data_IF_573014699820
#
_entry.id   IF_573014699820
#
_cell.length_a   1.000
_cell.length_b   1.000
_cell.length_c   1.000
_cell.angle_alpha   90.00
_cell.angle_beta   90.00
_cell.angle_gamma   90.00
#
_symmetry.space_group_name_H-M   'P 1'
#
loop_
_entity.id
_entity.type
_entity.pdbx_description
1 polymer ?
#
# COMPACT_ATOMS: atom_id res chain seq x y z
N UNK A 1 12.80 -28.03 4.04
CA UNK A 1 12.25 -27.43 5.16
C UNK A 1 10.57 -28.40 4.89
N UNK A 2 10.39 -29.37 5.31
CA UNK A 2 9.11 -29.64 5.50
C UNK A 2 7.82 -28.94 5.48
N UNK A 3 7.69 -28.82 4.86
CA UNK A 3 5.93 -28.27 4.89
C UNK A 3 5.43 -29.07 5.91
N UNK A 4 4.27 -28.74 6.71
CA UNK A 4 3.53 -29.20 7.55
C UNK A 4 2.50 -30.05 6.31
N UNK A 5 2.08 -31.12 6.44
CA UNK A 5 1.03 -32.07 5.60
C UNK A 5 -0.72 -31.02 5.52
N UNK A 6 -0.53 -29.99 7.12
CA UNK A 6 -1.63 -29.21 7.40
C UNK A 6 -1.56 -27.90 6.47
N UNK A 7 -0.70 -27.61 5.89
CA UNK A 7 -0.42 -26.31 5.02
C UNK A 7 -0.86 -27.00 3.77
N UNK A 8 -0.04 -27.68 3.03
CA UNK A 8 -0.64 -28.59 1.83
C UNK A 8 -2.19 -28.63 1.68
N UNK A 9 -2.75 -28.76 2.99
CA UNK A 9 -4.23 -29.22 3.05
C UNK A 9 -4.87 -28.21 2.98
N UNK A 10 -4.32 -26.84 3.20
CA UNK A 10 -5.11 -25.71 3.29
C UNK A 10 -4.36 -24.85 1.96
N UNK A 11 -3.93 -24.87 1.73
CA UNK A 11 -3.64 -24.53 0.45
C UNK A 11 -4.07 -25.14 -1.11
N UNK A 12 -4.41 -26.61 -0.82
CA UNK A 12 -5.49 -27.47 -1.44
C UNK A 12 -6.83 -26.85 -1.38
N UNK A 13 -7.31 -26.53 -0.43
CA UNK A 13 -8.34 -26.02 -0.06
C UNK A 13 -8.49 -24.73 -0.60
N UNK A 14 -7.98 -23.63 -0.83
CA UNK A 14 -7.52 -22.86 -1.17
C UNK A 14 -7.64 -22.67 -2.68
N UNK A 15 -7.41 -23.56 -3.32
CA UNK A 15 -7.07 -23.53 -4.88
C UNK A 15 -8.47 -24.46 -5.31
N UNK A 16 -8.86 -25.35 -4.58
CA UNK A 16 -10.41 -25.82 -4.88
C UNK A 16 -11.19 -24.71 -5.06
N UNK A 17 -11.54 -23.64 -3.93
CA UNK A 17 -12.44 -22.92 -3.64
C UNK A 17 -12.61 -21.96 -4.68
N UNK A 18 -11.06 -21.72 -5.08
CA UNK A 18 -10.91 -20.43 -6.09
C UNK A 18 -11.56 -21.21 -7.46
N UNK A 19 -11.67 -22.88 -8.16
CA UNK A 19 -11.92 -23.17 -9.21
C UNK A 19 -13.43 -23.36 -8.96
N UNK A 20 -13.78 -23.17 -7.87
CA UNK A 20 -15.67 -23.35 -7.69
C UNK A 20 -15.84 -22.09 -8.02
N UNK A 21 -15.55 -21.04 -7.37
CA UNK A 21 -15.93 -19.18 -7.90
C UNK A 21 -15.59 -19.06 -8.81
N UNK A 22 -14.75 -19.53 -9.59
CA UNK A 22 -14.30 -18.92 -11.00
C UNK A 22 -15.44 -19.79 -11.98
N UNK A 23 -15.66 -21.42 -11.71
CA UNK A 23 -16.60 -21.86 -12.77
C UNK A 23 -17.84 -21.91 -12.49
N UNK A 24 -18.07 -20.67 -10.96
CA UNK A 24 -19.75 -20.14 -10.60
C UNK A 24 -19.61 -19.59 -11.87
N UNK A 25 -18.78 -18.40 -12.19
CA UNK A 25 -19.10 -17.33 -12.48
C UNK A 25 -18.69 -16.94 -14.21
N UNK A 26 -17.59 -17.99 -14.46
CA UNK A 26 -17.13 -17.80 -15.91
C UNK A 26 -16.91 -19.38 -16.28
N UNK A 27 -17.21 -19.38 -17.83
CA UNK A 27 -16.85 -20.54 -19.06
C UNK A 27 -15.98 -21.50 -18.17
N UNK A 28 -15.79 -22.58 -18.24
CA UNK A 28 -13.97 -23.04 -17.87
C UNK A 28 -12.93 -22.54 -18.27
N UNK A 29 -12.80 -22.43 -20.05
CA UNK A 29 -11.38 -22.04 -20.17
C UNK A 29 -11.06 -20.65 -19.30
N UNK A 30 -11.83 -20.12 -19.23
CA UNK A 30 -11.92 -18.34 -18.65
C UNK A 30 -11.50 -18.83 -17.05
N UNK A 31 -12.31 -19.02 -16.51
CA UNK A 31 -12.15 -20.01 -14.96
C UNK A 31 -10.82 -21.03 -14.99
N UNK A 32 -10.37 -21.35 -16.04
CA UNK A 32 -9.13 -22.16 -15.69
C UNK A 32 -7.55 -21.34 -16.00
N UNK A 33 -7.88 -20.08 -16.80
CA UNK A 33 -7.22 -19.33 -17.19
C UNK A 33 -6.93 -18.22 -16.12
N UNK A 34 -7.76 -17.56 -15.34
CA UNK A 34 -8.52 -17.00 -13.64
C UNK A 34 -7.58 -17.67 -12.87
N UNK A 35 -7.59 -19.15 -12.52
CA UNK A 35 -7.24 -19.60 -11.58
C UNK A 35 -5.53 -19.76 -11.82
N UNK A 36 -5.32 -20.39 -12.77
CA UNK A 36 -4.11 -20.60 -13.52
C UNK A 36 -2.92 -19.00 -13.02
N UNK A 37 -3.80 -17.84 -13.39
CA UNK A 37 -3.17 -16.71 -13.11
C UNK A 37 -2.92 -16.22 -11.85
N UNK A 38 -3.59 -16.57 -11.22
CA UNK A 38 -3.51 -16.45 -9.83
C UNK A 38 -2.99 -17.88 -8.96
N UNK A 39 -3.03 -18.48 -9.18
CA UNK A 39 -1.86 -19.69 -8.29
C UNK A 39 -0.57 -19.70 -8.82
N UNK A 40 -0.42 -18.71 -9.84
CA UNK A 40 1.47 -18.21 -10.34
C UNK A 40 1.74 -17.27 -9.33
N UNK A 41 0.59 -15.88 -9.17
CA UNK A 41 1.06 -15.18 -8.57
C UNK A 41 0.96 -14.93 -7.01
N UNK A 42 0.61 -16.78 -6.46
CA UNK A 42 0.62 -16.79 -5.22
C UNK A 42 1.97 -17.62 -5.08
N UNK A 43 2.65 -18.46 -5.83
CA UNK A 43 3.56 -19.65 -5.63
C UNK A 43 4.81 -18.90 -5.86
N UNK A 44 4.65 -17.71 -6.75
CA UNK A 44 5.99 -16.36 -6.83
C UNK A 44 6.76 -16.02 -5.50
N UNK A 45 5.96 -15.38 -4.70
CA UNK A 45 6.02 -14.86 -3.33
C UNK A 45 6.27 -16.02 -1.98
N UNK A 46 5.50 -17.13 -2.77
CA UNK A 46 5.32 -18.64 -1.72
C UNK A 46 6.53 -19.09 -2.01
N UNK A 47 6.89 -19.34 -2.88
CA UNK A 47 8.04 -19.95 -3.13
C UNK A 47 9.69 -18.82 -2.90
N UNK A 48 9.77 -17.94 -3.05
CA UNK A 48 10.44 -16.80 -2.16
C UNK A 48 10.94 -16.96 -0.74
N UNK A 49 9.20 -16.86 -0.06
CA UNK A 49 9.46 -16.84 1.11
C UNK A 49 9.76 -18.40 1.53
N UNK A 50 9.63 -19.24 1.08
CA UNK A 50 10.39 -21.21 1.83
C UNK A 50 11.55 -20.64 2.06
N UNK A 51 12.46 -19.90 0.75
CA UNK A 51 13.84 -19.71 0.88
C UNK A 51 14.63 -19.06 2.06
N UNK A 52 13.71 -18.62 2.57
CA UNK A 52 14.20 -17.28 3.77
C UNK A 52 14.39 -18.36 5.36
N UNK A 53 15.60 -17.80 6.00
CA UNK A 53 15.57 -18.19 7.42
C UNK A 53 14.56 -18.19 8.43
N UNK A 54 13.93 -17.23 7.71
CA UNK A 54 12.65 -16.77 9.13
C UNK A 54 11.23 -17.49 8.43
N UNK A 55 11.38 -18.44 7.75
CA UNK A 55 10.51 -18.68 7.35
C UNK A 55 9.57 -19.91 8.05
N UNK A 56 8.03 -19.92 8.18
CA UNK A 56 7.55 -20.48 9.31
C UNK A 56 6.01 -20.89 8.55
N UNK A 57 5.21 -21.99 9.48
CA UNK A 57 3.88 -22.25 8.69
C UNK A 57 3.00 -21.40 8.96
N UNK A 58 3.26 -20.31 10.13
CA UNK A 58 2.29 -19.72 10.52
C UNK A 58 2.57 -18.45 9.08
N UNK A 59 3.85 -17.94 8.71
CA UNK A 59 3.45 -17.16 7.55
C UNK A 59 2.67 -17.96 5.90
N UNK A 60 2.68 -19.22 6.27
CA UNK A 60 2.66 -19.47 5.25
C UNK A 60 0.84 -20.23 4.75
N UNK A 61 0.59 -19.61 5.98
CA UNK A 61 -0.81 -19.71 6.61
C UNK A 61 -1.42 -18.48 6.06
N UNK A 62 -0.78 -17.31 6.50
CA UNK A 62 -1.07 -15.69 6.43
C UNK A 62 -0.76 -15.07 5.18
N UNK A 63 -0.05 -16.06 4.44
CA UNK A 63 -0.10 -15.71 3.05
C UNK A 63 -0.97 -16.60 2.52
N UNK A 64 -1.68 -17.87 2.28
CA UNK A 64 -2.45 -18.09 2.34
C UNK A 64 -4.03 -18.15 2.21
N UNK A 65 -3.53 -17.29 3.09
CA UNK A 65 -4.99 -16.29 3.80
C UNK A 65 -5.32 -15.09 2.80
N UNK A 66 -4.37 -14.63 2.35
CA UNK A 66 -4.17 -13.32 1.85
C UNK A 66 -4.29 -14.05 -0.16
N UNK A 67 -4.06 -14.68 -0.15
CA UNK A 67 -4.06 -15.87 -1.33
C UNK A 67 -6.09 -15.87 -1.80
N UNK A 68 -6.60 -16.25 -0.67
CA UNK A 68 -7.92 -16.69 -1.06
C UNK A 68 -9.00 -15.28 -0.63
N UNK A 69 -8.42 -14.24 0.03
CA UNK A 69 -9.33 -12.98 0.04
C UNK A 69 -9.08 -11.88 -1.47
N UNK A 70 -7.54 -12.28 -1.73
CA UNK A 70 -7.23 -11.89 -2.96
C UNK A 70 -8.10 -12.38 -4.21
N UNK A 71 -8.08 -14.05 -4.20
CA UNK A 71 -8.67 -14.59 -4.95
C UNK A 71 -10.44 -14.20 -5.10
N UNK A 72 -10.87 -13.95 -4.16
CA UNK A 72 -12.09 -13.67 -4.10
C UNK A 72 -12.50 -12.55 -4.49
N UNK A 73 -11.57 -11.62 -3.78
CA UNK A 73 -11.76 -10.42 -4.38
C UNK A 73 -11.82 -9.98 -5.97
N UNK A 74 -10.62 -10.85 -6.51
CA UNK A 74 -10.41 -10.68 -8.09
C UNK A 74 -11.35 -11.35 -8.58
N UNK A 75 -11.70 -12.63 -8.45
CA UNK A 75 -12.63 -13.22 -9.31
C UNK A 75 -14.09 -12.23 -9.31
N UNK A 76 -14.76 -11.67 -7.96
CA UNK A 76 -15.72 -10.70 -7.91
C UNK A 76 -15.79 -9.59 -9.01
N UNK A 77 -14.24 -8.90 -8.69
CA UNK A 77 -13.88 -8.09 -9.54
C UNK A 77 -14.08 -8.27 -10.37
N UNK A 78 -13.35 -9.28 -11.49
CA UNK A 78 -13.44 -9.65 -13.48
C UNK A 78 -15.06 -9.63 -13.64
N UNK A 79 -15.70 -10.58 -12.34
CA UNK A 79 -17.41 -11.21 -12.94
C UNK A 79 -18.06 -9.34 -13.14
N UNK A 80 -17.61 -8.89 -12.09
CA UNK A 80 -18.73 -7.48 -12.49
C UNK A 80 -18.35 -6.12 -13.68
N UNK A 81 -16.75 -7.02 -13.77
CA UNK A 81 -16.41 -6.10 -14.93
C UNK A 81 -17.27 -6.90 -16.46
N UNK A 82 -17.08 -7.56 -16.45
CA UNK A 82 -17.46 -8.79 -17.29
C UNK A 82 -19.22 -8.30 -17.80
N UNK A 83 -19.92 -8.73 -17.13
CA UNK A 83 -21.40 -8.21 -16.55
C UNK A 83 -22.33 -7.04 -16.66
N UNK A 84 -21.17 -6.07 -16.39
CA UNK A 84 -22.10 -4.52 -16.43
C UNK A 84 -22.19 -4.16 -17.92
N UNK A 85 -21.60 -4.83 -18.94
CA UNK A 85 -21.20 -4.53 -20.26
C UNK A 85 -20.90 -5.62 -21.01
N UNK A 86 -22.15 -6.08 -22.11
CA UNK A 86 -21.50 -7.56 -22.89
C UNK A 86 -19.78 -7.50 -23.19
N UNK A 87 -19.68 -7.45 -22.19
CA UNK A 87 -17.71 -7.51 -22.14
C UNK A 87 -17.17 -8.92 -21.73
N UNK A 88 -16.40 -8.88 -22.89
CA UNK A 88 -15.04 -10.17 -22.97
C UNK A 88 -14.40 -10.06 -21.70
N UNK A 89 -12.96 -11.13 -21.23
CA UNK A 89 -12.05 -10.59 -20.48
C UNK A 89 -11.09 -9.73 -21.41
N UNK A 90 -11.10 -9.61 -22.47
CA UNK A 90 -10.16 -8.86 -22.64
C UNK A 90 -11.46 -7.54 -23.46
N UNK A 91 -12.26 -7.53 -23.07
CA UNK A 91 -12.75 -6.20 -23.52
C UNK A 91 -13.55 -5.42 -21.90
N UNK A 92 -12.93 -5.58 -20.91
CA UNK A 92 -14.06 -5.39 -19.65
C UNK A 92 -14.33 -3.86 -19.48
N UNK A 93 -15.24 -3.88 -18.87
CA UNK A 93 -16.22 -2.48 -18.17
C UNK A 93 -15.52 -2.55 -17.13
N UNK A 94 -14.64 -1.53 -17.33
CA UNK A 94 -13.93 -0.93 -16.44
C UNK A 94 -14.46 0.52 -15.33
N UNK A 95 -13.90 1.20 -14.40
CA UNK A 95 -14.43 2.01 -13.85
C UNK A 95 -13.31 2.96 -13.06
N UNK A 96 -13.33 4.55 -13.36
CA UNK A 96 -12.59 5.45 -12.77
C UNK A 96 -11.09 5.13 -12.94
N UNK A 97 -9.97 4.84 -12.57
CA UNK A 97 -8.72 4.87 -12.52
C UNK A 97 -8.22 3.74 -13.62
N UNK A 98 -8.99 2.11 -13.23
CA UNK A 98 -8.82 1.32 -13.70
C UNK A 98 -9.00 1.01 -15.35
N UNK A 99 -10.17 1.75 -15.40
CA UNK A 99 -10.21 2.11 -16.74
C UNK A 99 -9.63 2.89 -17.68
N UNK A 100 -8.93 4.08 -17.15
CA UNK A 100 -7.69 5.11 -17.58
C UNK A 100 -6.96 3.97 -17.99
N UNK A 101 -6.08 3.25 -17.17
CA UNK A 101 -4.98 2.44 -16.74
C UNK A 101 -5.06 1.49 -18.13
N UNK A 102 -6.19 1.07 -18.39
CA UNK A 102 -6.33 0.23 -19.02
C UNK A 102 -6.73 0.21 -20.85
N UNK A 103 -7.21 1.61 -21.02
CA UNK A 103 -7.58 1.93 -21.77
C UNK A 103 -6.01 2.51 -22.42
N UNK A 104 -5.47 3.47 -21.74
CA UNK A 104 -3.72 4.22 -22.11
C UNK A 104 -3.27 2.67 -22.55
N UNK A 105 -2.98 1.37 -21.75
CA UNK A 105 -2.28 0.32 -22.16
C UNK A 105 -2.92 -0.44 -23.60
N UNK A 106 -4.08 -0.16 -23.83
CA UNK A 106 -4.78 -0.39 -24.92
C UNK A 106 -4.32 0.32 -26.34
N UNK A 107 -4.01 1.57 -26.21
CA UNK A 107 -3.69 2.73 -26.80
C UNK A 107 -2.27 2.43 -27.36
N UNK A 108 -1.36 2.30 -26.15
CA UNK A 108 0.01 2.03 -26.25
C UNK A 108 0.33 0.40 -27.35
N UNK A 109 -0.30 -1.03 -26.64
CA UNK A 109 -0.63 -2.09 -27.57
C UNK A 109 -0.54 -1.96 -29.23
N UNK A 110 -1.52 -0.78 -29.29
CA UNK A 110 -1.87 -0.41 -30.80
C UNK A 110 -1.06 0.35 -31.54
N UNK A 111 -0.33 1.14 -30.61
CA UNK A 111 0.65 2.39 -30.92
C UNK A 111 0.04 3.45 -31.83
N UNK A 112 -1.28 3.99 -31.28
CA UNK A 112 -1.89 4.52 -31.18
C UNK A 112 -1.58 6.10 -30.50
N UNK A 113 -1.69 7.18 -31.11
CA UNK A 113 -1.15 8.10 -30.43
C UNK A 113 -2.22 8.25 -28.97
N UNK A 114 -1.90 8.59 -28.04
CA UNK A 114 -2.12 8.74 -26.62
C UNK A 114 -2.74 10.42 -26.25
N UNK A 115 -3.36 11.24 -27.24
CA UNK A 115 -3.79 12.29 -27.07
C UNK A 115 -3.50 12.99 -25.36
N UNK A 116 -4.24 14.11 -25.45
CA UNK A 116 -4.88 14.75 -24.13
C UNK A 116 -4.93 13.53 -22.73
N UNK A 117 -5.12 12.50 -22.89
CA UNK A 117 -5.32 11.60 -21.73
C UNK A 117 -4.63 10.65 -20.89
N UNK A 118 -3.54 11.15 -21.01
CA UNK A 118 -2.38 10.44 -20.57
C UNK A 118 -2.21 10.52 -19.06
N UNK A 119 -2.00 9.24 -18.16
CA UNK A 119 -1.53 9.46 -16.56
C UNK A 119 -0.27 9.41 -17.21
N UNK A 120 0.42 10.24 -15.86
CA UNK A 120 2.01 10.48 -15.57
C UNK A 120 3.09 9.71 -14.82
N UNK A 121 1.81 8.08 -14.96
CA UNK A 121 2.62 7.17 -14.40
C UNK A 121 2.16 6.15 -14.93
N UNK A 122 3.47 6.08 -16.41
CA UNK A 122 2.99 4.98 -17.00
C UNK A 122 3.25 3.67 -16.54
N UNK A 123 4.25 2.84 -15.52
CA UNK A 123 4.57 1.77 -15.07
C UNK A 123 3.55 1.26 -15.01
N UNK A 124 2.11 1.09 -14.52
CA UNK A 124 1.45 0.00 -14.99
C UNK A 124 0.64 0.05 -16.56
N UNK A 125 0.19 0.91 -17.24
CA UNK A 125 0.14 0.70 -18.48
C UNK A 125 1.27 -0.03 -19.68
N UNK A 126 2.80 0.14 -18.99
CA UNK A 126 4.05 -0.41 -19.85
C UNK A 126 4.02 -2.08 -19.70
N UNK A 127 3.88 -2.22 -18.20
CA UNK A 127 3.58 -3.49 -17.71
C UNK A 127 2.35 -4.21 -18.43
N UNK A 128 1.65 -3.60 -18.34
CA UNK A 128 0.14 -4.04 -18.84
C UNK A 128 0.12 -4.45 -20.27
N UNK A 129 1.24 -3.66 -20.98
CA UNK A 129 1.60 -3.98 -22.41
C UNK A 129 2.58 -5.29 -22.52
N UNK A 130 3.52 -5.03 -21.79
CA UNK A 130 4.35 -5.85 -21.90
C UNK A 130 3.80 -7.56 -21.59
N UNK A 131 2.79 -7.72 -20.39
CA UNK A 131 2.14 -8.92 -20.25
C UNK A 131 1.35 -8.92 -21.39
N UNK A 132 0.38 -8.64 -22.13
CA UNK A 132 -0.34 -8.76 -23.23
C UNK A 132 0.38 -9.31 -24.16
N UNK A 133 1.53 -9.10 -24.67
CA UNK A 133 2.55 -9.10 -25.44
C UNK A 133 2.91 -10.98 -25.15
N UNK A 134 2.82 -11.02 -24.13
CA UNK A 134 3.08 -12.41 -23.36
C UNK A 134 2.01 -13.36 -23.71
N UNK A 135 0.44 -13.33 -23.09
CA UNK A 135 -0.36 -13.69 -22.94
C UNK A 135 -1.71 -13.29 -23.88
N UNK A 136 -1.23 -12.35 -24.44
CA UNK A 136 -2.85 -11.83 -24.89
C UNK A 136 -3.70 -10.81 -24.18
N UNK A 137 -4.84 -10.16 -25.15
CA UNK A 137 -5.35 -8.58 -24.63
C UNK A 137 -6.08 -9.27 -23.30
N UNK A 138 -5.91 -9.05 -22.04
CA UNK A 138 -6.84 -9.80 -21.14
C UNK A 138 -6.90 -9.02 -19.84
N UNK A 139 -7.28 -9.10 -19.04
CA UNK A 139 -7.35 -8.03 -17.14
C UNK A 139 -6.92 -8.89 -16.67
N UNK A 140 -7.04 -10.32 -16.97
CA UNK A 140 -6.49 -11.29 -15.70
C UNK A 140 -4.59 -11.40 -15.37
N UNK A 141 -3.88 -11.04 -16.73
CA UNK A 141 -2.21 -10.70 -16.34
C UNK A 141 -1.70 -10.21 -15.30
N UNK A 142 -2.49 -8.80 -16.17
CA UNK A 142 -2.34 -7.41 -15.03
C UNK A 142 -2.84 -7.44 -13.31
N UNK A 143 -3.85 -8.31 -13.39
CA UNK A 143 -4.86 -8.55 -11.97
C UNK A 143 -3.90 -9.35 -11.13
N UNK A 144 -3.20 -10.48 -11.85
CA UNK A 144 -2.55 -11.71 -11.37
C UNK A 144 -0.92 -11.08 -10.85
N UNK A 145 -0.74 -10.30 -11.62
CA UNK A 145 0.73 -9.18 -11.28
C UNK A 145 0.73 -8.13 -10.24
N UNK A 146 -0.28 -7.59 -10.48
CA UNK A 146 -1.20 -6.98 -8.83
C UNK A 146 -1.03 -8.07 -7.38
N UNK A 147 -1.60 -8.75 -7.44
CA UNK A 147 -2.07 -10.22 -6.35
C UNK A 147 -0.35 -10.36 -6.21
N UNK A 148 0.28 -10.59 -7.31
CA UNK A 148 1.88 -10.92 -6.99
C UNK A 148 2.79 -10.07 -6.14
N UNK A 149 2.38 -9.21 -6.56
CA UNK A 149 3.69 -8.15 -5.94
C UNK A 149 2.55 -7.64 -4.20
N UNK A 150 1.56 -7.43 -4.01
CA UNK A 150 0.92 -7.61 -2.96
C UNK A 150 1.14 -8.88 -2.03
N UNK A 151 1.52 -10.13 -2.39
CA UNK A 151 1.61 -11.08 -1.46
C UNK A 151 2.92 -11.08 -1.88
N UNK A 152 4.05 -10.47 -2.56
CA UNK A 152 5.32 -10.00 -2.21
C UNK A 152 5.55 -9.08 -1.19
N UNK A 153 4.60 -8.01 -1.46
CA UNK A 153 4.87 -7.24 -0.47
C UNK A 153 4.38 -7.68 1.37
N UNK A 154 3.56 -8.57 1.40
CA UNK A 154 3.34 -9.35 2.80
C UNK A 154 4.69 -9.92 3.42
N UNK A 155 5.45 -10.50 1.99
CA UNK A 155 6.90 -11.04 2.86
C UNK A 155 8.01 -10.21 3.04
N UNK A 156 7.87 -9.23 2.32
CA UNK A 156 8.76 -7.91 2.60
C UNK A 156 8.47 -7.03 4.10
N UNK A 157 7.34 -7.29 4.29
CA UNK A 157 7.03 -6.77 5.87
C UNK A 157 7.25 -7.41 6.71
N UNK A 158 7.26 -9.22 6.61
CA UNK A 158 7.84 -10.00 7.39
C UNK A 158 9.11 -9.82 7.77
N UNK A 159 10.33 -9.50 6.52
CA UNK A 159 11.34 -9.57 6.38
C UNK A 159 12.12 -8.08 6.95
N UNK A 160 11.31 -7.26 7.07
CA UNK A 160 12.06 -5.73 7.34
C UNK A 160 11.15 -5.93 8.66
N UNK A 161 9.93 -6.13 9.07
CA UNK A 161 9.99 -5.67 10.79
C UNK A 161 10.78 -7.21 11.22
N UNK A 162 11.07 -8.15 10.81
CA UNK A 162 12.63 -9.54 11.22
C UNK A 162 13.80 -8.25 11.51
N UNK A 163 13.82 -7.68 10.51
CA UNK A 163 15.32 -6.88 10.47
C UNK A 163 15.18 -5.78 10.84
N UNK A 164 13.95 -4.97 11.59
CA UNK A 164 14.11 -3.84 12.41
C UNK A 164 14.34 -4.55 13.58
N UNK A 165 13.75 -5.47 14.48
CA UNK A 165 13.22 -5.68 15.34
C UNK A 165 14.08 -6.93 16.07
N UNK A 166 15.33 -7.42 15.52
CA UNK A 166 16.03 -8.34 15.73
C UNK A 166 17.28 -7.75 17.33
N UNK A 167 16.99 -8.70 18.09
CA UNK A 167 17.34 -8.32 19.04
C UNK A 167 17.25 -7.06 20.44
N UNK A 168 15.81 -6.27 19.71
CA UNK A 168 15.33 -5.56 20.30
C UNK A 168 13.72 -5.72 20.96
N UNK A 169 13.07 -7.28 20.46
CA UNK A 169 12.41 -7.46 21.49
C UNK A 169 12.46 -9.14 21.52
N UNK A 170 12.21 -9.82 22.95
CA UNK A 170 11.74 -10.47 23.38
C UNK A 170 11.56 -12.14 22.67
N UNK A 171 10.75 -11.43 21.11
CA UNK A 171 10.28 -12.54 20.03
C UNK A 171 11.29 -13.21 19.21
N UNK A 172 11.53 -14.28 18.75
CA UNK A 172 12.62 -14.57 17.73
C UNK A 172 12.67 -14.07 16.54
N UNK A 173 13.00 -13.58 15.20
CA UNK A 173 12.96 -13.14 14.36
C UNK A 173 11.49 -14.12 13.71
N UNK A 174 11.81 -15.41 13.60
CA UNK A 174 10.84 -16.30 12.81
C UNK A 174 9.46 -15.44 13.35
N UNK A 175 9.08 -15.24 14.80
CA UNK A 175 7.74 -14.77 15.10
C UNK A 175 7.44 -13.44 14.87
N UNK A 176 8.47 -12.59 15.07
CA UNK A 176 8.03 -11.24 14.65
C UNK A 176 7.73 -11.46 12.47
N UNK A 177 8.35 -12.19 11.80
CA UNK A 177 8.02 -12.13 10.26
C UNK A 177 6.74 -12.69 10.22
N UNK A 178 6.51 -13.88 11.02
CA UNK A 178 4.95 -14.28 10.51
C UNK A 178 4.01 -13.83 11.28
N UNK A 179 4.28 -12.75 12.34
CA UNK A 179 3.29 -11.85 13.15
C UNK A 179 2.91 -10.65 11.94
N UNK A 180 4.32 -9.92 11.53
CA UNK A 180 3.68 -9.15 10.50
C UNK A 180 3.34 -9.38 9.52
N UNK A 181 3.91 -10.42 8.74
CA UNK A 181 2.68 -11.05 7.85
C UNK A 181 1.33 -11.60 7.80
N UNK A 182 0.88 -11.94 9.05
CA UNK A 182 -0.44 -11.71 9.29
C UNK A 182 -0.92 -10.37 9.65
N UNK A 183 -0.52 -9.47 10.06
CA UNK A 183 -1.31 -8.32 10.48
C UNK A 183 -0.99 -7.77 8.98
N UNK A 184 -0.24 -8.01 8.24
CA UNK A 184 -0.86 -7.49 6.88
C UNK A 184 -1.54 -8.10 6.19
N UNK A 185 -1.53 -9.28 5.83
CA UNK A 185 -2.56 -9.87 5.61
C UNK A 185 -4.06 -10.12 5.72
N UNK A 186 -4.19 -9.14 7.12
CA UNK A 186 -5.38 -8.69 7.33
C UNK A 186 -6.15 -7.07 6.54
N UNK A 187 -5.00 -6.35 6.41
CA UNK A 187 -5.31 -5.17 5.87
C UNK A 187 -6.03 -5.47 4.90
N UNK A 188 -7.77 -5.39 4.61
CA UNK A 188 -8.24 -5.83 3.63
C UNK A 188 -8.77 -5.11 2.77
N UNK A 189 -8.66 -3.72 2.75
CA UNK A 189 -8.11 -2.29 2.11
C UNK A 189 -6.95 -2.52 0.99
N UNK A 190 -5.66 -3.06 1.93
CA UNK A 190 -4.53 -3.03 0.69
C UNK A 190 -4.83 -4.34 0.27
N UNK A 191 -5.46 -5.48 0.41
CA UNK A 191 -5.69 -6.60 -0.01
C UNK A 191 -6.82 -6.32 -1.20
N UNK A 192 -7.59 -5.08 -1.42
CA UNK A 192 -8.76 -5.03 -2.21
C UNK A 192 -7.70 -4.14 -3.28
N UNK A 193 -6.74 -3.45 -3.29
CA UNK A 193 -6.54 -2.83 -4.25
C UNK A 193 -5.47 -3.47 -4.97
N UNK A 194 -5.01 -4.56 -4.41
CA UNK A 194 -4.08 -5.87 -5.23
C UNK A 194 -5.00 -6.62 -6.20
N UNK A 195 -6.48 -6.17 -6.41
CA UNK A 195 -7.15 -7.50 -6.97
C UNK A 195 -7.85 -6.21 -8.29
N UNK A 196 -7.34 -5.07 -8.06
CA UNK A 196 -7.90 -4.24 -9.23
C UNK A 196 -6.55 -3.87 -10.21
N UNK A 197 -6.87 -3.11 -11.33
CA UNK A 197 -6.02 -2.77 -12.28
C UNK A 197 -5.57 -1.42 -11.74
N UNK A 198 -5.25 -0.99 -10.54
CA UNK A 198 -4.74 0.08 -10.06
C UNK A 198 -3.04 -0.16 -9.68
N UNK A 199 -2.50 0.88 -9.67
CA UNK A 199 -0.82 1.35 -9.74
C UNK A 199 -0.45 1.74 -8.08
N UNK A 200 -1.25 1.15 -7.45
CA UNK A 200 -0.83 1.02 -5.57
C UNK A 200 -0.29 -0.44 -5.36
N UNK A 201 -0.25 -1.62 -6.54
CA UNK A 201 0.97 -2.65 -5.83
C UNK A 201 1.87 -2.50 -6.26
N UNK A 202 2.59 -1.84 -7.30
CA UNK A 202 3.49 -1.47 -7.60
C UNK A 202 4.16 -0.50 -7.00
N UNK A 203 3.47 0.21 -6.35
CA UNK A 203 4.00 1.39 -5.42
C UNK A 203 4.23 0.65 -3.85
N UNK A 204 3.21 -0.13 -3.54
CA UNK A 204 3.84 -0.67 -2.25
C UNK A 204 5.02 -2.20 -2.27
N UNK A 205 4.89 -2.49 -3.03
CA UNK A 205 6.49 -3.07 -3.61
C UNK A 205 7.87 -3.20 -3.90
N UNK A 206 7.74 -1.41 -4.55
CA UNK A 206 8.63 -0.18 -4.62
C UNK A 206 9.15 -0.03 -3.24
N UNK A 207 8.25 0.68 -2.35
CA UNK A 207 8.30 1.74 -0.95
C UNK A 207 8.96 0.11 -0.54
N UNK A 208 8.84 -0.91 -0.23
CA UNK A 208 8.68 -2.06 0.63
C UNK A 208 10.53 -2.36 0.38
N UNK A 209 10.98 -2.45 -0.89
CA UNK A 209 12.09 -2.46 -1.34
C UNK A 209 13.13 -1.65 -0.95
N UNK A 210 12.98 -0.22 -0.89
CA UNK A 210 13.05 0.67 -0.68
C UNK A 210 13.27 0.67 1.33
N UNK A 211 12.40 0.54 1.73
CA UNK A 211 12.49 0.41 3.33
C UNK A 211 13.16 -0.76 3.84
N UNK A 212 14.02 -2.03 2.68
CA UNK A 212 14.42 -3.08 3.16
C UNK A 212 15.67 -2.85 3.10
N UNK A 213 16.06 -1.74 2.07
CA UNK A 213 17.25 -1.75 1.71
C UNK A 213 17.98 -0.26 2.67
N UNK A 214 16.65 0.47 3.09
CA UNK A 214 17.37 1.60 4.11
C UNK A 214 17.45 0.59 5.47
N UNK A 215 16.53 -0.05 5.69
CA UNK A 215 16.72 -1.12 7.39
C UNK A 215 18.45 -2.12 7.42
N UNK A 216 18.40 -2.36 6.35
CA UNK A 216 19.52 -3.48 6.15
C UNK A 216 20.65 -2.18 5.92
N UNK A 217 20.92 -1.19 5.57
CA UNK A 217 22.52 -0.03 6.00
C UNK A 217 22.11 -0.06 7.59
N UNK A 218 21.25 0.53 8.51
CA UNK A 218 21.58 0.68 9.47
C UNK A 218 22.27 -0.91 10.65
N UNK A 219 22.27 -2.17 9.43
CA UNK A 219 23.10 -3.10 9.94
C UNK A 219 24.70 -3.34 10.02
N UNK A 220 24.62 -2.54 9.11
CA UNK A 220 26.36 -2.74 8.47
C UNK A 220 27.10 -1.62 9.25
N UNK A 221 28.40 -2.10 10.02
CA UNK A 221 29.13 -1.92 10.26
C UNK A 221 30.33 -1.47 9.67
N UNK A 222 30.01 -1.88 8.47
CA UNK A 222 31.21 -1.46 7.14
C UNK A 222 31.47 -0.22 6.81
N UNK A 223 32.63 0.53 6.74
CA UNK A 223 32.44 1.72 5.79
C UNK A 223 32.58 1.64 4.51
N UNK A 224 32.69 0.17 4.00
CA UNK A 224 32.60 -0.03 2.24
C UNK A 224 31.02 0.01 1.75
N UNK A 225 31.52 0.51 0.44
CA UNK A 225 30.22 0.75 -0.24
C UNK A 225 29.45 -0.55 -0.80
N UNK A 226 28.20 -1.14 -0.04
CA UNK A 226 27.34 -1.72 -0.21
C UNK A 226 26.42 -1.76 -1.17
N UNK A 227 27.14 -2.59 -1.85
CA UNK A 227 26.24 -2.93 -3.39
C UNK A 227 24.87 -3.15 -3.25
N UNK A 228 24.51 -4.35 -2.18
CA UNK A 228 23.09 -5.18 -2.18
C UNK A 228 22.25 -4.14 -1.96
N UNK A 229 22.39 -3.24 -0.42
CA UNK A 229 21.44 -2.36 -0.25
C UNK A 229 21.15 -1.53 -1.53
N UNK A 230 22.18 -0.96 -1.98
CA UNK A 230 22.08 0.40 -3.08
C UNK A 230 20.96 -0.14 -3.95
N UNK A 231 21.68 -1.23 -4.89
CA UNK A 231 20.89 -2.27 -5.88
C UNK A 231 19.89 -1.82 -5.58
N UNK A 232 19.07 -2.66 -4.46
CA UNK A 232 17.87 -2.82 -3.82
C UNK A 232 16.84 -1.28 -4.19
N UNK A 233 17.50 -0.31 -3.37
CA UNK A 233 16.99 0.86 -3.54
C UNK A 233 16.68 1.21 -4.51
N UNK A 234 18.36 1.15 -5.64
CA UNK A 234 17.41 1.73 -7.01
C UNK A 234 16.42 0.91 -7.61
N UNK A 235 16.27 -0.09 -7.22
CA UNK A 235 15.30 -1.26 -7.87
C UNK A 235 14.03 -0.19 -7.47
N UNK A 236 13.74 -0.60 -6.24
CA UNK A 236 12.70 -0.24 -5.42
C UNK A 236 12.17 1.63 -5.73
N UNK A 237 13.06 2.17 -6.33
CA UNK A 237 12.79 3.46 -6.27
C UNK A 237 12.66 4.06 -7.88
N UNK A 238 12.88 3.42 -8.63
CA UNK A 238 12.73 2.93 -10.10
C UNK A 238 11.22 2.65 -10.13
N UNK A 239 10.72 1.66 -9.61
CA UNK A 239 9.87 1.06 -9.29
C UNK A 239 8.44 1.93 -8.81
N UNK A 240 8.82 2.68 -8.09
CA UNK A 240 7.84 3.99 -6.83
C UNK A 240 7.66 4.72 -8.03
N UNK A 241 9.30 5.57 -8.48
CA UNK A 241 9.17 6.62 -9.56
C UNK A 241 8.37 6.13 -10.89
N UNK A 242 7.94 5.53 -11.45
CA UNK A 242 7.16 4.77 -12.47
C UNK A 242 5.78 4.37 -12.45
N UNK A 243 5.65 4.64 -11.19
CA UNK A 243 4.16 3.98 -10.58
C UNK A 243 3.94 5.90 -9.52
N UNK A 244 4.22 6.28 -9.22
CA UNK A 244 4.27 7.62 -8.42
C UNK A 244 5.20 8.41 -8.24
N UNK A 245 5.78 9.30 -8.92
CA UNK A 245 7.10 9.90 -8.96
C UNK A 245 7.11 10.79 -7.63
N UNK A 246 5.52 11.21 -7.09
CA UNK A 246 6.18 11.99 -6.11
C UNK A 246 6.30 11.54 -4.84
N UNK A 247 6.36 10.04 -4.85
CA UNK A 247 6.97 9.19 -3.46
C UNK A 247 8.03 8.81 -3.73
N UNK A 248 8.69 9.04 -4.80
CA UNK A 248 10.51 8.88 -4.09
C UNK A 248 10.74 9.88 -4.29
N UNK A 249 10.46 11.03 -3.72
CA UNK A 249 10.73 12.02 -2.60
C UNK A 249 11.17 11.62 -1.21
N UNK A 250 9.87 10.64 -0.77
CA UNK A 250 9.59 10.43 0.33
C UNK A 250 10.56 8.79 0.50
N UNK A 251 11.10 8.42 -0.25
CA UNK A 251 12.30 7.27 -0.26
C UNK A 251 13.24 8.04 -0.25
N UNK A 252 13.80 9.43 -0.94
CA UNK A 252 14.96 10.31 -0.62
C UNK A 252 14.96 10.78 0.65
N UNK A 253 14.24 10.88 1.34
CA UNK A 253 13.66 11.59 2.50
C UNK A 253 14.41 10.60 3.85
N UNK A 254 13.91 9.44 3.45
CA UNK A 254 14.66 8.34 4.27
C UNK A 254 16.17 7.71 3.93
N UNK A 255 16.39 7.89 3.33
CA UNK A 255 17.68 8.49 2.94
C UNK A 255 18.72 9.17 3.71
N UNK A 256 17.97 10.05 3.89
CA UNK A 256 18.63 11.59 4.33
C UNK A 256 18.18 11.53 6.01
N UNK A 257 17.16 10.91 6.53
CA UNK A 257 17.17 10.72 7.80
C UNK A 257 18.49 9.44 8.19
N UNK A 258 18.61 8.08 7.39
CA UNK A 258 19.99 7.37 7.97
C UNK A 258 21.06 7.89 7.57
N UNK A 259 21.06 9.16 6.86
CA UNK A 259 22.62 10.06 6.45
C UNK A 259 22.67 10.58 7.61
N UNK A 260 21.73 11.50 8.09
CA UNK A 260 22.23 12.03 9.61
C UNK A 260 21.86 11.84 10.82
N UNK A 261 21.61 10.66 11.14
CA UNK A 261 21.53 9.64 11.80
C UNK A 261 22.71 8.29 12.39
N UNK A 262 22.96 8.34 11.02
CA UNK A 262 23.91 7.22 11.16
C UNK A 262 25.61 7.77 10.22
N UNK A 263 26.39 8.37 11.26
CA UNK A 263 27.42 8.69 10.55
C UNK A 263 28.12 7.81 9.28
N UNK A 264 28.32 6.43 9.91
CA UNK A 264 29.30 5.47 9.08
C UNK A 264 28.77 5.30 8.30
N UNK A 265 27.64 5.35 7.85
CA UNK A 265 26.80 5.30 6.43
C UNK A 265 26.90 6.11 5.83
N UNK A 266 27.46 7.22 5.52
CA UNK A 266 27.11 8.18 4.86
C UNK A 266 27.40 8.09 3.45
N UNK A 267 28.30 7.16 3.10
CA UNK A 267 29.43 7.25 1.80
C UNK A 267 27.57 6.17 0.87
N UNK A 268 27.65 5.03 2.10
CA UNK A 268 26.05 4.63 0.88
C UNK A 268 24.84 5.31 0.46
N UNK A 269 24.34 6.36 2.02
CA UNK A 269 23.31 7.20 1.70
C UNK A 269 24.09 7.99 0.41
N UNK A 270 24.91 8.55 0.80
CA UNK A 270 25.37 9.56 -0.37
C UNK A 270 24.79 8.76 -1.65
N UNK A 271 25.89 7.98 -2.15
CA UNK A 271 25.51 7.24 -2.98
C UNK A 271 23.99 6.56 -3.55
N UNK A 272 22.97 6.34 -2.44
CA UNK A 272 21.72 6.04 -2.75
C UNK A 272 20.94 7.26 -2.66
N UNK A 273 21.18 8.17 -2.69
CA UNK A 273 20.26 9.77 -2.31
C UNK A 273 20.76 10.12 -3.94
N UNK A 274 22.78 10.21 -4.45
CA UNK A 274 22.64 10.67 -5.74
C UNK A 274 21.65 9.81 -7.01
N UNK A 275 22.14 8.10 -6.88
CA UNK A 275 21.33 7.20 -7.93
C UNK A 275 20.18 7.73 -7.93
N UNK A 276 19.16 7.62 -6.60
CA UNK A 276 17.52 8.17 -6.51
C UNK A 276 17.19 9.53 -7.37
N UNK A 277 17.82 10.59 -7.01
CA UNK A 277 17.78 11.75 -7.27
C UNK A 277 17.97 11.60 -9.05
N UNK A 278 18.81 10.87 -9.47
CA UNK A 278 19.07 10.65 -11.20
C UNK A 278 17.77 9.59 -12.31
N UNK A 279 17.53 8.45 -10.80
CA UNK A 279 16.20 7.67 -11.32
C UNK A 279 14.99 8.86 -11.08
N UNK A 280 15.16 9.55 -10.22
CA UNK A 280 13.82 10.48 -10.21
C UNK A 280 13.26 11.19 -10.91
N UNK A 281 15.14 12.11 -11.35
CA UNK A 281 14.40 13.25 -12.63
C UNK A 281 14.34 12.37 -14.10
N UNK A 282 14.91 11.48 -14.40
CA UNK A 282 14.95 10.36 -15.52
C UNK A 282 13.05 9.53 -15.81
N UNK A 283 12.77 9.21 -14.27
CA UNK A 283 11.44 9.14 -14.64
C UNK A 283 10.81 10.02 -14.84
N UNK A 284 10.57 11.50 -14.16
CA UNK A 284 9.78 12.22 -14.45
C UNK A 284 10.28 12.54 -15.97
N UNK A 285 10.90 12.53 -16.15
CA UNK A 285 11.39 13.46 -17.76
C UNK A 285 10.83 12.44 -18.45
N UNK A 286 10.74 10.99 -18.35
CA UNK A 286 10.36 10.28 -19.34
C UNK A 286 8.98 9.81 -19.45
N UNK A 287 8.40 10.49 -17.82
CA UNK A 287 6.60 10.59 -17.80
C UNK A 287 6.43 11.65 -18.43
N UNK A 288 6.95 12.99 -18.67
CA UNK A 288 7.08 14.18 -19.13
C UNK A 288 6.99 14.28 -21.03
N UNK A 289 7.24 13.40 -21.56
CA UNK A 289 8.08 12.96 -23.13
C UNK A 289 6.63 12.02 -23.67
N UNK A 290 5.92 11.22 -22.28
CA UNK A 290 4.67 10.62 -22.68
C UNK A 290 3.79 11.18 -22.53
N UNK A 291 3.51 12.09 -21.47
CA UNK A 291 2.49 13.03 -20.82
C UNK A 291 2.76 14.53 -21.05
N UNK A 292 2.43 15.22 -22.08
CA UNK A 292 3.06 16.46 -22.66
C UNK A 292 2.38 17.37 -22.07
N UNK A 293 1.01 17.46 -20.96
CA UNK A 293 0.39 18.23 -20.25
C UNK A 293 -0.15 17.94 -19.06
N UNK A 294 0.17 17.37 -18.29
CA UNK A 294 -0.01 16.79 -17.01
C UNK A 294 0.48 17.67 -16.28
N UNK A 295 2.06 17.70 -16.06
CA UNK A 295 2.41 18.41 -14.52
C UNK A 295 2.44 19.82 -15.05
N UNK A 296 2.73 20.64 -15.64
CA UNK A 296 2.62 22.40 -15.77
C UNK A 296 1.15 22.38 -14.83
N UNK A 297 -0.09 21.69 -14.95
CA UNK A 297 -1.35 22.05 -14.01
C UNK A 297 -0.94 21.55 -12.73
N UNK A 298 0.35 20.92 -11.59
CA UNK A 298 0.12 20.67 -10.39
C UNK A 298 0.75 22.09 -9.87
N UNK A 299 1.41 22.83 -10.24
CA UNK A 299 1.80 24.11 -9.62
C UNK A 299 1.40 25.23 -10.12
N UNK A 300 0.52 25.16 -11.28
CA UNK A 300 0.01 25.98 -11.48
C UNK A 300 -1.38 26.23 -10.26
N UNK A 301 -1.47 27.42 -9.61
CA UNK A 301 -2.58 27.82 -8.55
C UNK A 301 -4.02 26.97 -8.93
N UNK A 302 -3.95 27.81 -10.27
CA UNK A 302 -5.93 27.77 -10.74
C UNK A 302 -6.19 26.09 -11.64
N UNK A 303 -5.17 25.77 -11.96
CA UNK A 303 -5.14 24.43 -12.18
C UNK A 303 -5.45 23.46 -11.25
N UNK A 304 -4.89 23.43 -9.95
CA UNK A 304 -4.47 22.97 -8.92
C UNK A 304 -5.95 23.30 -8.16
N UNK A 305 -6.21 24.18 -8.07
CA UNK A 305 -7.96 24.25 -7.75
C UNK A 305 -8.82 23.66 -8.40
N UNK A 306 -8.66 24.11 -10.42
CA UNK A 306 -9.97 22.61 -10.60
C UNK A 306 -9.13 21.32 -10.41
N UNK A 307 -8.36 20.84 -10.11
CA UNK A 307 -7.74 18.97 -9.41
C UNK A 307 -8.34 18.91 -8.48
N UNK A 308 -8.24 20.00 -7.70
CA UNK A 308 -9.14 20.03 -6.14
C UNK A 308 -10.21 19.61 -6.22
N UNK A 309 -11.24 20.25 -7.19
CA UNK A 309 -12.37 20.13 -7.68
C UNK A 309 -13.04 19.26 -7.93
N UNK A 310 -12.56 18.66 -8.80
CA UNK A 310 -12.50 17.29 -9.26
C UNK A 310 -12.19 15.97 -8.42
N UNK A 311 -11.19 16.48 -7.69
CA UNK A 311 -11.55 15.36 -6.56
C UNK A 311 -12.45 15.27 -5.47
N UNK A 312 -13.29 16.56 -5.13
CA UNK A 312 -14.03 16.84 -4.33
C UNK A 312 -15.39 16.44 -5.30
N UNK A 313 -15.52 16.60 -6.46
CA UNK A 313 -16.90 15.93 -7.29
C UNK A 313 -16.78 14.54 -7.16
N UNK A 314 -15.45 13.87 -7.58
CA UNK A 314 -15.85 12.47 -7.34
C UNK A 314 -15.93 11.93 -5.81
N UNK A 315 -15.96 12.37 -4.93
CA UNK A 315 -15.95 12.15 -3.61
C UNK A 315 -17.59 12.05 -3.26
N UNK A 316 -18.21 12.85 -3.96
CA UNK A 316 -19.90 12.89 -3.56
C UNK A 316 -20.65 12.92 -2.23
N UNK A 317 -19.56 13.48 -1.55
CA UNK A 317 -19.82 13.89 -0.02
C UNK A 317 -19.70 15.59 0.01
N UNK A 318 -20.73 15.87 -0.04
CA UNK A 318 -20.99 17.55 0.29
C UNK A 318 -20.09 18.32 1.16
N UNK A 319 -20.49 17.60 2.41
CA UNK A 319 -19.83 17.96 3.85
C UNK A 319 -18.19 17.86 3.72
N UNK A 320 -17.72 16.56 3.14
CA UNK A 320 -16.54 16.60 3.14
C UNK A 320 -15.61 17.32 2.35
N UNK A 321 -16.80 17.86 0.95
CA UNK A 321 -16.22 18.44 0.00
C UNK A 321 -15.71 20.04 0.70
N UNK A 322 -16.89 20.22 1.95
CA UNK A 322 -16.36 21.48 1.96
C UNK A 322 -15.04 21.68 2.99
N UNK A 323 -15.28 20.90 3.73
CA UNK A 323 -14.01 20.76 4.50
C UNK A 323 -12.96 20.86 3.98
N UNK A 324 -12.49 20.23 2.78
CA UNK A 324 -11.67 20.22 2.10
C UNK A 324 -11.43 21.44 0.92
N UNK A 325 -12.43 21.68 0.84
CA UNK A 325 -12.11 23.05 0.14
C UNK A 325 -12.00 24.00 0.91
N UNK A 326 -12.25 24.33 1.68
CA UNK A 326 -12.12 25.53 3.35
C UNK A 326 -10.18 24.90 3.18
N UNK A 327 -9.95 23.68 3.20
CA UNK A 327 -8.82 23.69 3.70
C UNK A 327 -7.45 24.03 2.83
N UNK A 328 -7.85 23.95 1.38
CA UNK A 328 -7.12 24.59 0.08
C UNK A 328 -7.03 26.13 0.04
N UNK A 329 -8.20 26.55 0.55
CA UNK A 329 -8.15 28.10 1.00
C UNK A 329 -7.49 28.59 1.75
N UNK A 330 -6.92 28.12 2.63
CA UNK A 330 -5.58 28.10 3.62
C UNK A 330 -4.74 28.75 3.74
N UNK A 331 -3.94 29.67 3.77
CA UNK A 331 -2.29 30.13 3.53
C UNK A 331 -1.74 28.46 4.15
N UNK A 332 -0.01 28.41 3.73
CA UNK A 332 0.66 27.08 3.94
C UNK A 332 0.77 26.70 5.29
N UNK A 333 1.02 27.86 6.03
CA UNK A 333 1.43 27.71 7.68
C UNK A 333 0.19 27.37 8.67
N UNK A 334 -1.19 27.49 7.79
CA UNK A 334 -2.72 26.73 8.65
C UNK A 334 -2.36 25.58 8.37
N UNK A 335 -2.47 25.51 6.97
CA UNK A 335 -2.58 23.88 6.54
C UNK A 335 -1.05 22.84 7.42
N UNK A 336 0.33 23.42 7.97
CA UNK A 336 0.94 22.86 8.70
C UNK A 336 0.51 22.59 9.99
N UNK A 337 0.14 23.96 11.02
CA UNK A 337 -0.49 23.76 11.82
C UNK A 337 -1.77 22.10 12.06
N UNK A 338 -2.75 21.84 10.81
CA UNK A 338 -3.78 21.31 10.71
C UNK A 338 -3.30 19.83 10.87
N UNK A 339 -1.78 19.94 10.08
CA UNK A 339 -1.37 18.52 10.05
C UNK A 339 -1.08 17.83 11.04
N UNK A 340 -0.53 17.44 12.10
CA UNK A 340 -1.00 17.21 13.37
C UNK A 340 -2.73 15.88 13.31
N UNK A 341 -3.41 17.15 13.03
CA UNK A 341 -5.00 16.36 13.30
C UNK A 341 -5.27 15.64 11.74
N UNK A 342 -5.11 16.07 10.49
CA UNK A 342 -4.74 15.61 9.45
C UNK A 342 -4.24 14.10 9.42
N UNK A 343 -3.48 13.92 9.69
CA UNK A 343 -2.40 12.98 10.20
C UNK A 343 -3.46 11.68 11.43
N UNK A 344 -3.90 11.97 12.58
CA UNK A 344 -4.54 11.42 13.03
C UNK A 344 -6.18 10.82 12.30
N UNK A 345 -6.61 11.91 11.69
CA UNK A 345 -7.49 11.79 10.75
C UNK A 345 -7.46 10.02 9.85
N UNK A 346 -6.16 10.28 9.48
CA UNK A 346 -5.37 9.55 8.38
C UNK A 346 -6.01 7.41 9.06
N UNK A 347 -5.67 7.77 10.35
CA UNK A 347 -5.65 6.57 11.11
C UNK A 347 -7.27 5.88 11.30
N UNK A 348 -8.12 6.76 11.01
CA UNK A 348 -9.72 6.94 11.30
C UNK A 348 -10.33 6.41 9.90
N UNK A 349 -9.51 6.88 8.77
CA UNK A 349 -10.29 6.59 7.57
C UNK A 349 -9.61 5.47 7.02
N UNK A 350 -10.46 4.57 6.13
CA UNK A 350 -11.91 4.78 5.61
C UNK A 350 -12.65 4.12 6.99
N UNK A 351 -13.94 5.27 6.56
CA UNK A 351 -14.82 4.58 7.68
C UNK A 351 -15.96 3.54 7.16
N UNK A 352 -15.58 2.58 8.06
CA UNK A 352 -16.43 1.38 7.83
C UNK A 352 -17.96 1.69 7.83
N UNK A 353 -18.44 2.65 7.91
CA UNK A 353 -19.93 2.58 8.10
C UNK A 353 -20.65 3.38 7.22
N UNK A 354 -20.06 3.96 6.11
CA UNK A 354 -20.42 4.75 5.36
C UNK A 354 -20.94 4.35 4.11
N UNK A 355 -22.52 3.74 4.44
CA UNK A 355 -23.15 2.68 3.75
C UNK A 355 -24.03 3.46 2.64
N UNK A 356 -23.96 3.20 1.54
CA UNK A 356 -24.99 3.00 0.57
C UNK A 356 -24.92 1.30 0.36
N UNK A 357 -25.40 0.91 -0.74
CA UNK A 357 -26.03 -0.41 -1.46
C UNK A 357 -24.38 -1.51 -1.75
N UNK A 358 -24.30 -2.03 -0.21
CA UNK A 358 -23.13 -2.52 -0.15
C UNK A 358 -23.05 -3.94 -0.68
N UNK A 359 -22.51 -4.15 -1.77
CA UNK A 359 -22.14 -5.32 -2.36
C UNK A 359 -21.18 -6.32 -1.42
N UNK A 360 -21.04 -7.38 -1.33
CA UNK A 360 -19.67 -8.36 -0.29
C UNK A 360 -18.22 -7.81 -0.75
N UNK A 361 -17.87 -7.80 -2.34
CA UNK A 361 -16.40 -6.98 -2.61
C UNK A 361 -16.54 -5.52 -1.89
N UNK A 362 -17.75 -4.85 -1.61
CA UNK A 362 -17.60 -3.73 -0.74
C UNK A 362 -17.44 -3.86 0.67
N UNK A 363 -18.11 -4.55 0.98
CA UNK A 363 -18.12 -4.95 2.49
C UNK A 363 -16.33 -5.35 2.99
N UNK A 364 -15.71 -5.84 2.56
CA UNK A 364 -14.85 -7.04 3.09
C UNK A 364 -13.50 -5.66 3.05
N UNK A 365 -13.32 -5.00 1.78
CA UNK A 365 -12.21 -3.66 2.48
C UNK A 365 -12.81 -2.81 2.66
N UNK A 366 -13.97 -2.92 3.72
CA UNK A 366 -14.48 -1.88 4.83
C UNK A 366 -14.40 -2.58 6.21
N UNK A 367 -14.08 -3.20 5.98
CA UNK A 367 -13.72 -4.41 7.77
C UNK A 367 -12.52 -3.70 7.96
N UNK A 368 -12.72 -2.63 8.53
CA UNK A 368 -11.57 -1.58 8.97
C UNK A 368 -10.77 -1.94 10.30
N UNK A 369 -11.35 -3.15 11.38
CA UNK A 369 -11.03 -3.20 12.41
C UNK A 369 -9.78 -3.58 12.50
N UNK A 370 -8.92 -4.82 11.37
CA UNK A 370 -7.35 -4.48 12.00
C UNK A 370 -6.19 -3.06 11.27
N UNK A 371 -7.14 -2.54 10.31
CA UNK A 371 -6.59 -0.97 10.32
C UNK A 371 -6.50 -0.39 11.69
N UNK A 372 -7.70 0.00 12.32
CA UNK A 372 -7.47 0.56 13.51
C UNK A 372 -7.03 -0.54 14.73
N UNK A 373 -6.49 -1.52 14.69
CA UNK A 373 -5.92 -2.11 15.60
C UNK A 373 -4.14 -1.56 15.51
N UNK A 374 -3.76 -2.31 13.87
CA UNK A 374 -2.34 -1.77 13.61
C UNK A 374 -1.94 0.25 13.85
N UNK A 375 -3.18 0.67 13.58
CA UNK A 375 -3.10 1.68 13.37
C UNK A 375 -2.63 2.64 14.77
N UNK A 376 -3.73 2.23 15.81
CA UNK A 376 -4.04 2.41 17.62
C UNK A 376 -2.23 2.38 18.10
N UNK A 377 -1.82 0.91 17.60
CA UNK A 377 -0.43 0.20 17.88
C UNK A 377 0.54 1.56 17.38
N UNK A 378 0.42 1.80 16.01
CA UNK A 378 1.16 2.12 15.60
C UNK A 378 1.57 3.83 16.51
N UNK A 379 0.39 4.63 16.62
CA UNK A 379 0.10 5.55 17.13
C UNK A 379 0.41 6.02 18.85
N UNK A 380 0.29 4.68 19.69
CA UNK A 380 0.49 4.58 20.55
C UNK A 380 2.30 4.60 20.63
N UNK A 381 2.92 4.02 19.76
CA UNK A 381 4.65 4.04 19.68
C UNK A 381 4.92 5.52 19.42
N UNK A 382 4.46 6.11 18.26
CA UNK A 382 4.66 6.95 18.14
C UNK A 382 4.32 8.33 19.25
N UNK A 383 3.51 8.35 19.69
CA UNK A 383 3.20 9.52 20.57
C UNK A 383 3.48 9.06 21.67
N UNK A 384 3.59 8.07 22.29
CA UNK A 384 4.09 7.45 23.82
C UNK A 384 5.93 7.35 23.87
N UNK A 385 5.55 5.79 23.09
CA UNK A 385 7.08 5.29 23.58
C UNK A 385 8.39 5.81 22.88
N UNK A 386 8.35 6.63 21.61
CA UNK A 386 9.14 7.85 21.03
C UNK A 386 9.57 8.73 21.69
N UNK A 387 8.28 9.36 22.52
CA UNK A 387 8.96 10.52 23.03
C UNK A 387 9.11 10.29 24.90
N UNK A 388 9.09 8.95 25.15
CA UNK A 388 10.20 8.65 26.05
C UNK A 388 11.34 8.02 25.81
N UNK A 389 12.09 7.97 24.69
CA UNK A 389 13.18 7.81 24.21
C UNK A 389 13.55 6.23 24.96
N UNK A 390 12.52 5.34 24.80
CA UNK A 390 12.42 3.85 25.86
C UNK A 390 13.20 2.57 25.41
N UNK A 391 12.76 3.02 23.48
CA UNK A 391 13.26 2.41 22.56
C UNK A 391 13.29 3.28 21.45
N UNK A 392 14.48 2.82 20.33
CA UNK A 392 14.52 3.52 19.13
C UNK A 392 14.89 2.67 18.60
N UNK A 393 14.08 2.93 17.61
CA UNK A 393 13.95 1.80 15.67
C UNK A 393 14.95 2.95 14.89
N UNK A 394 15.94 3.94 15.54
CA UNK A 394 16.33 4.68 14.59
C UNK A 394 15.29 5.53 14.14
N UNK A 395 16.01 5.76 12.92
CA UNK A 395 15.25 6.98 11.89
C UNK A 395 14.09 6.41 11.44
N UNK A 396 13.71 5.20 11.32
CA UNK A 396 12.61 4.67 11.36
C UNK A 396 11.08 5.44 11.39
N UNK A 397 10.52 5.47 12.42
CA UNK A 397 9.83 6.11 13.31
C UNK A 397 9.35 7.23 12.52
N UNK A 398 10.47 7.95 12.44
CA UNK A 398 10.41 9.54 11.94
C UNK A 398 9.99 9.74 10.71
N UNK A 399 10.61 8.75 9.61
CA UNK A 399 10.54 8.04 8.18
C UNK A 399 8.94 7.99 7.45
N UNK A 400 8.72 6.94 8.67
CA UNK A 400 7.42 6.78 8.71
C UNK A 400 6.27 7.76 8.70
N UNK A 401 6.35 8.55 9.47
CA UNK A 401 5.65 9.32 10.13
C UNK A 401 5.68 10.63 8.89
N UNK A 402 6.86 11.21 8.52
CA UNK A 402 7.13 11.53 7.42
C UNK A 402 6.09 10.98 6.25
N UNK A 403 6.12 9.79 5.65
CA UNK A 403 5.32 9.59 4.91
C UNK A 403 3.94 9.24 4.72
N UNK A 404 3.10 9.51 6.18
CA UNK A 404 2.18 9.60 6.22
C UNK A 404 1.81 11.23 6.65
N UNK A 405 2.97 12.23 6.93
CA UNK A 405 2.60 13.68 6.93
C UNK A 405 2.17 14.03 5.64
N UNK A 406 3.55 13.64 4.70
CA UNK A 406 3.17 14.42 3.02
C UNK A 406 1.94 14.40 2.45
N UNK A 407 0.94 12.95 2.14
CA UNK A 407 -0.12 12.60 1.50
C UNK A 407 -1.19 13.41 2.41
N UNK A 408 -0.93 13.19 3.82
CA UNK A 408 -1.98 14.38 4.68
C UNK A 408 -2.16 15.82 4.34
N UNK A 409 -0.87 16.04 4.02
CA UNK A 409 -0.81 17.92 3.87
C UNK A 409 -1.53 17.88 2.23
N UNK A 410 -0.83 17.16 0.98
CA UNK A 410 -1.03 17.25 -0.01
C UNK A 410 -2.74 17.14 -0.23
N UNK A 411 -3.39 15.84 0.54
CA UNK A 411 -5.04 15.51 0.00
C UNK A 411 -5.91 15.61 1.33
N UNK A 412 -5.45 16.86 2.10
CA UNK A 412 -6.25 17.44 3.32
C UNK A 412 -6.67 16.17 4.07
N UNK A 413 -5.98 14.39 4.01
CA UNK A 413 -6.34 13.56 4.64
C UNK A 413 -7.94 12.90 4.11
N UNK A 414 -8.42 13.62 2.87
CA UNK A 414 -9.63 12.91 2.14
C UNK A 414 -9.15 11.33 1.63
N UNK A 415 -8.00 11.44 1.58
CA UNK A 415 -7.73 10.19 0.32
C UNK A 415 -7.22 8.99 0.62
N UNK A 416 -8.00 8.02 1.86
CA UNK A 416 -6.92 6.74 2.43
C UNK A 416 -6.10 6.16 0.96
N UNK A 417 -6.46 5.78 -0.02
CA UNK A 417 -5.77 5.25 -0.83
C UNK A 417 -4.37 5.56 -0.96
N UNK A 418 -4.04 7.14 -0.80
CA UNK A 418 -2.38 7.49 -1.40
C UNK A 418 -1.77 6.88 0.54
N UNK A 419 -2.40 6.60 1.29
CA UNK A 419 -1.81 6.03 2.67
C UNK A 419 -1.55 4.36 2.35
N UNK A 420 -1.91 3.63 1.31
CA UNK A 420 -1.63 2.06 1.38
C UNK A 420 -0.42 1.97 1.54
N UNK A 421 0.73 2.79 0.71
CA UNK A 421 1.68 2.27 0.18
C UNK A 421 2.66 1.88 1.72
N UNK A 422 2.47 2.91 2.40
CA UNK A 422 2.94 3.17 3.63
C UNK A 422 2.40 2.42 4.85
N UNK A 423 1.50 1.65 4.96
CA UNK A 423 0.47 0.57 6.06
C UNK A 423 1.14 -0.16 5.86
N UNK A 424 1.87 -0.98 5.51
CA UNK A 424 2.85 -1.80 5.69
C UNK A 424 4.09 -1.82 6.53
N UNK A 425 4.98 -0.26 6.50
CA UNK A 425 5.77 0.24 6.95
C UNK A 425 5.32 0.68 8.62
N UNK A 426 4.32 0.45 8.99
CA UNK A 426 3.42 0.68 10.34
C UNK A 426 3.36 -0.95 10.98
N UNK A 427 3.72 -1.63 10.81
CA UNK A 427 3.57 -2.70 11.19
C UNK A 427 4.65 -3.35 12.19
N UNK A 428 6.16 -3.48 11.51
CA UNK A 428 7.00 -3.39 12.62
C UNK A 428 7.18 -2.41 14.36
N UNK A 429 6.49 -0.96 13.86
CA UNK A 429 6.00 -0.31 15.16
C UNK A 429 5.14 -0.65 16.20
N UNK A 430 3.51 -1.23 15.20
CA UNK A 430 2.48 -2.11 16.23
C UNK A 430 3.72 -3.58 16.98
N UNK A 431 3.99 -3.85 16.34
CA UNK A 431 4.46 -5.54 16.63
C UNK A 431 5.42 -5.15 17.78
N UNK A 432 6.35 -4.00 17.68
CA UNK A 432 6.90 -3.50 19.27
C UNK A 432 6.17 -3.24 20.16
N UNK A 433 4.95 -2.17 19.76
CA UNK A 433 4.02 -2.21 20.77
C UNK A 433 3.72 -3.46 21.36
N UNK A 434 3.34 -3.91 20.80
CA UNK A 434 2.46 -5.28 21.43
C UNK A 434 4.13 -6.15 22.31
N UNK A 435 5.06 -6.50 21.72
CA UNK A 435 5.70 -7.45 23.08
C UNK A 435 6.28 -6.46 23.68
N UNK A 436 5.94 -4.92 24.10
CA UNK A 436 6.26 -4.55 25.38
C UNK A 436 5.51 -4.04 25.78
N UNK A 437 4.41 -4.82 25.94
CA UNK A 437 2.88 -4.74 26.64
C UNK A 437 3.03 -6.35 27.79
N UNK A 438 4.15 -6.69 27.63
CA UNK A 438 4.76 -7.73 28.48
C UNK A 438 4.74 -7.26 29.74
N UNK A 439 5.38 -5.85 29.67
CA UNK A 439 6.20 -5.23 30.89
C UNK A 439 5.02 -4.55 31.74
N UNK A 440 4.56 -4.84 33.01
CA UNK A 440 3.65 -4.33 33.86
C UNK A 440 3.23 -2.18 33.28
N UNK A 441 4.72 -1.32 33.30
CA UNK A 441 4.25 -0.03 33.39
C UNK A 441 3.58 -0.30 31.68
N UNK A 442 4.23 -0.66 30.95
CA UNK A 442 3.78 -0.04 29.09
C UNK A 442 2.07 -0.71 29.38
N UNK A 443 2.08 -1.40 30.00
CA UNK A 443 0.43 -2.50 30.22
C UNK A 443 -0.48 -1.03 30.53
N UNK A 444 -0.15 -0.48 31.80
CA UNK A 444 -1.20 0.30 32.02
C UNK A 444 -1.09 1.67 31.33
N UNK A 445 -0.06 1.90 30.89
CA UNK A 445 -0.57 3.31 29.72
C UNK A 445 -1.33 2.67 28.69
N UNK A 446 -0.68 1.45 28.01
CA UNK A 446 -1.45 1.60 26.71
C UNK A 446 -2.97 1.05 27.04
N UNK A 447 -3.53 0.28 27.83
CA UNK A 447 -4.82 0.61 28.73
C UNK A 447 -5.20 1.89 28.74
N UNK A 448 -4.90 2.66 29.05
CA UNK A 448 -5.35 4.34 29.02
C UNK A 448 -5.41 4.84 27.53
N UNK A 449 -3.94 4.13 26.60
CA UNK A 449 -4.30 4.74 25.71
C UNK A 449 -6.15 4.01 24.21
N UNK A 450 -5.74 3.18 24.87
CA UNK A 450 -7.09 2.26 24.34
C UNK A 450 -8.00 3.23 24.76
N UNK A 451 -8.23 3.47 26.02
CA UNK A 451 -9.41 3.64 26.19
C UNK A 451 -9.50 5.17 25.38
N UNK A 452 -8.94 5.99 25.64
CA UNK A 452 -9.06 7.42 24.74
C UNK A 452 -8.84 7.21 23.21
N UNK A 453 -8.23 6.43 22.65
CA UNK A 453 -8.33 6.14 21.19
C UNK A 453 -9.81 5.46 20.81
N UNK A 454 -10.19 4.64 21.73
CA UNK A 454 -11.74 3.86 21.15
C UNK A 454 -12.99 5.35 21.60
N UNK A 455 -12.29 5.55 22.65
CA UNK A 455 -13.99 7.61 22.35
C UNK A 455 -13.26 7.87 21.26
N UNK A 456 -12.09 8.53 21.13
CA UNK A 456 -11.90 9.14 19.65
C UNK A 456 -12.80 8.55 18.29
N UNK A 457 -12.55 7.59 18.29
CA UNK A 457 -13.26 6.25 17.18
C UNK A 457 -14.91 6.15 17.28
N UNK A 458 -15.22 6.34 17.97
CA UNK A 458 -16.66 6.38 19.20
C UNK A 458 -17.09 7.88 18.70
N UNK A 459 -16.20 8.93 19.09
CA UNK A 459 -16.38 10.14 18.66
C UNK A 459 -16.79 10.56 17.53
N UNK A 460 -15.86 10.48 16.75
CA UNK A 460 -15.83 10.16 15.22
C UNK A 460 -17.15 9.77 14.34
N UNK A 461 -17.26 8.41 15.17
CA UNK A 461 -18.19 7.96 14.69
C UNK A 461 -19.69 8.81 14.80
N UNK A 462 -20.19 9.10 15.50
CA UNK A 462 -21.02 9.85 16.28
C UNK A 462 -21.29 11.30 15.35
N UNK A 463 -20.39 11.60 14.84
CA UNK A 463 -20.15 12.62 14.43
C UNK A 463 -20.18 12.81 13.10
N UNK A 464 -19.83 11.25 11.83
CA UNK A 464 -19.99 11.44 10.77
C UNK A 464 -21.98 10.58 10.82
N UNK A 465 -22.20 9.91 11.77
CA UNK A 465 -23.91 9.92 11.59
C UNK A 465 -24.64 10.49 11.74
N UNK A 466 -24.25 11.50 12.44
CA UNK A 466 -25.03 12.97 12.59
C UNK A 466 -24.80 14.19 11.37
N UNK A 467 -23.85 14.03 10.49
CA UNK A 467 -23.91 14.56 9.61
C UNK A 467 -24.14 13.92 8.28
N UNK A 468 -24.37 12.66 8.44
CA UNK A 468 -25.10 11.76 7.30
C UNK A 468 -26.80 11.98 7.68
N UNK A 469 -27.15 11.89 8.77
CA UNK A 469 -28.62 11.69 8.78
C UNK A 469 -29.22 13.55 8.80
N UNK A 470 -28.29 14.53 8.65
CA UNK A 470 -28.13 15.87 8.56
C UNK A 470 -28.53 16.37 6.75
N UNK A 471 -27.30 15.43 6.11
CA UNK A 471 -28.11 15.13 4.79
C UNK A 471 -29.27 14.27 3.96
N UNK A 472 -29.72 13.79 5.29
CA UNK A 472 -30.90 13.08 4.72
C UNK A 472 -32.20 13.55 4.66
N UNK A 473 -32.21 14.74 5.47
CA UNK A 473 -33.17 15.55 5.42
C UNK A 473 -32.73 16.76 4.84
#
# INVERSE_FOLDING_TARGET
>A
MKVSQKIIFVEAAVFIALILLSTYHFALCDAAYIVVGFTVAYLVPRFAYSRMNNCSTMGVAALSWAWLVMGVLGINYIARATVCVDASLSQPALWNDAARYYNYALQLFHHQSTGNAVDPFPGLPLLTVLLWKMFGISIVPPLAMNMMLTLATIVLTGSLASSLLDGRTSMSSRQVAWLAMAMTATLFFFLSHGTQMLKEPLTYFGVMLCALALASLTRLNDTCLAWRPIALFALGITIVAMARTTYSIMMLAGVLFIGVGNRPQWRNALAMLVLGAAIYYAANEFGHALSYNYYDGYFDSDKSAEISNQFIIGANQEPLANIVGDYFSLSLWRRALLLPLLCAVQFIIPFPWIMGDVTISELVPRIALPWYAIGGLTLYYLGWMSWRKQTSLGFFPLWVAFCFAVPAFIAAGSVSRYMLPFQPLMVPMAIFAVATLRERHYRKNFIIFVIAYTLLLAATLIVCYRTQLACMQ
#
